data_IF_616949095796
#
_entry.id   IF_616949095796
#
_cell.length_a   1.000
_cell.length_b   1.000
_cell.length_c   1.000
_cell.angle_alpha   90.00
_cell.angle_beta   90.00
_cell.angle_gamma   90.00
#
_symmetry.space_group_name_H-M   'P 1'
#
loop_
_entity.id
_entity.type
_entity.pdbx_description
1 polymer ?
2 non-polymer ?
3 non-polymer ?
4 non-polymer ?
5 water ?
#
# COMPACT_ATOMS: atom_id res chain seq x y z
N UNK A 1 3.87 -8.64 14.35
CA UNK A 1 2.88 -9.51 13.63
C UNK A 1 1.46 -8.95 13.78
N UNK A 2 1.35 -7.62 13.86
CA UNK A 2 0.09 -6.96 14.23
C UNK A 2 -1.07 -7.24 13.28
N UNK A 3 -0.78 -7.33 11.99
CA UNK A 3 -1.81 -7.54 10.99
C UNK A 3 -2.09 -9.03 10.87
N UNK A 4 -3.36 -9.38 11.01
CA UNK A 4 -3.79 -10.77 10.95
C UNK A 4 -4.93 -10.90 9.94
N UNK A 5 -4.77 -10.16 8.85
CA UNK A 5 -5.59 -10.32 7.67
C UNK A 5 -4.62 -10.53 6.52
N UNK A 6 -4.72 -11.70 5.89
CA UNK A 6 -3.97 -11.99 4.67
C UNK A 6 -4.92 -12.62 3.67
N UNK A 7 -4.59 -12.44 2.39
CA UNK A 7 -5.36 -12.98 1.28
C UNK A 7 -5.01 -14.46 1.12
N UNK A 8 -6.02 -15.32 1.16
CA UNK A 8 -5.82 -16.72 0.83
C UNK A 8 -5.96 -16.84 -0.67
N UNK A 9 -5.13 -17.69 -1.25
CA UNK A 9 -5.21 -18.00 -2.68
C UNK A 9 -4.58 -16.96 -3.58
N UNK A 10 -3.77 -16.07 -3.01
CA UNK A 10 -3.17 -14.98 -3.75
C UNK A 10 -2.35 -15.50 -4.92
N UNK A 11 -2.69 -15.00 -6.11
CA UNK A 11 -1.86 -15.20 -7.29
C UNK A 11 -1.19 -13.88 -7.62
N UNK A 12 0.09 -13.77 -7.28
CA UNK A 12 0.76 -12.49 -7.34
C UNK A 12 0.94 -12.00 -8.78
N UNK A 13 0.98 -12.90 -9.76
CA UNK A 13 1.12 -12.49 -11.16
C UNK A 13 -0.06 -11.65 -11.58
N UNK A 14 -1.23 -12.00 -11.07
CA UNK A 14 -2.47 -11.28 -11.36
C UNK A 14 -2.62 -9.89 -10.73
N UNK A 15 -1.67 -9.44 -9.90
CA UNK A 15 -1.67 -8.04 -9.41
C UNK A 15 -0.76 -7.14 -10.26
N UNK A 16 -0.16 -7.67 -11.32
CA UNK A 16 0.72 -6.86 -12.14
C UNK A 16 -0.09 -5.71 -12.71
N UNK A 17 0.58 -4.59 -12.94
CA UNK A 17 0.00 -3.49 -13.69
C UNK A 17 -0.16 -2.21 -12.90
N UNK A 18 -1.07 -1.36 -13.40
CA UNK A 18 -1.30 -0.01 -12.89
C UNK A 18 -2.21 -0.02 -11.65
N UNK A 19 -1.80 0.73 -10.63
CA UNK A 19 -2.61 0.94 -9.45
C UNK A 19 -2.55 2.39 -9.03
N UNK A 20 -3.60 2.83 -8.35
CA UNK A 20 -3.68 4.16 -7.74
C UNK A 20 -3.84 3.99 -6.23
N UNK A 21 -3.04 4.72 -5.45
CA UNK A 21 -3.20 4.77 -3.98
C UNK A 21 -4.36 5.69 -3.59
N UNK A 22 -5.56 5.13 -3.60
CA UNK A 22 -6.75 5.89 -3.32
C UNK A 22 -6.76 6.45 -1.86
N UNK A 23 -6.35 5.61 -0.93
CA UNK A 23 -6.32 5.97 0.49
C UNK A 23 -5.11 5.33 1.18
N UNK A 24 -4.66 5.98 2.26
CA UNK A 24 -3.54 5.50 3.08
C UNK A 24 -3.89 5.75 4.54
N UNK A 25 -3.42 4.86 5.41
CA UNK A 25 -3.50 5.05 6.87
C UNK A 25 -2.23 4.57 7.56
N UNK A 26 -1.93 5.13 8.74
CA UNK A 26 -0.78 4.70 9.51
C UNK A 26 -0.99 4.81 11.02
N UNK A 27 -0.11 4.12 11.74
CA UNK A 27 -0.25 3.89 13.16
C UNK A 27 0.10 5.15 13.89
N UNK A 28 1.04 5.88 13.31
CA UNK A 28 1.52 7.12 13.88
C UNK A 28 1.37 8.22 12.84
N UNK A 29 0.92 9.39 13.29
CA UNK A 29 0.68 10.54 12.45
C UNK A 29 1.87 10.89 11.59
N UNK A 30 3.06 10.86 12.19
CA UNK A 30 4.29 11.31 11.54
C UNK A 30 4.71 10.45 10.35
N UNK A 31 4.24 9.21 10.32
CA UNK A 31 4.46 8.32 9.17
C UNK A 31 3.84 8.81 7.86
N UNK A 32 2.76 9.60 7.95
CA UNK A 32 2.08 10.18 6.77
C UNK A 32 1.86 11.70 6.77
N UNK A 33 2.16 12.35 7.89
CA UNK A 33 1.80 13.76 8.14
C UNK A 33 2.29 14.73 7.05
N UNK A 34 3.60 14.86 6.92
CA UNK A 34 4.22 15.72 5.89
C UNK A 34 4.17 15.05 4.52
N UNK A 35 4.30 15.83 3.44
CA UNK A 35 4.36 15.26 2.09
C UNK A 35 5.69 14.52 1.86
N UNK A 36 6.71 14.86 2.65
CA UNK A 36 7.98 14.11 2.65
C UNK A 36 8.04 13.03 3.75
N UNK A 37 6.92 12.78 4.42
CA UNK A 37 6.84 11.74 5.46
C UNK A 37 7.31 10.38 4.94
N UNK A 38 7.90 9.56 5.82
CA UNK A 38 8.52 8.28 5.43
C UNK A 38 7.63 7.29 4.66
N UNK A 39 6.33 7.23 4.96
CA UNK A 39 5.48 6.21 4.32
C UNK A 39 4.43 6.78 3.37
N UNK A 40 4.59 8.06 3.01
CA UNK A 40 3.69 8.69 2.06
C UNK A 40 4.22 8.39 0.69
N UNK A 41 3.88 7.22 0.20
CA UNK A 41 4.32 6.77 -1.10
C UNK A 41 3.08 6.49 -1.94
N UNK A 42 3.21 6.72 -3.24
CA UNK A 42 2.12 6.70 -4.18
C UNK A 42 2.45 5.62 -5.18
N UNK A 43 1.68 4.54 -5.17
CA UNK A 43 2.00 3.39 -5.98
C UNK A 43 1.67 3.74 -7.42
N UNK A 44 2.52 3.27 -8.34
CA UNK A 44 2.38 3.50 -9.78
C UNK A 44 2.11 2.19 -10.51
N UNK A 45 2.94 1.19 -10.25
CA UNK A 45 2.84 -0.07 -10.95
C UNK A 45 3.47 -1.19 -10.14
N UNK A 46 2.87 -2.37 -10.25
CA UNK A 46 3.44 -3.58 -9.70
C UNK A 46 3.89 -4.50 -10.82
N UNK A 47 5.11 -5.02 -10.68
CA UNK A 47 5.76 -5.85 -11.68
C UNK A 47 6.27 -7.12 -11.00
N UNK A 48 5.39 -8.12 -10.84
CA UNK A 48 5.79 -9.43 -10.32
C UNK A 48 6.83 -10.10 -11.21
N UNK A 49 7.92 -10.59 -10.61
CA UNK A 49 8.93 -11.36 -11.35
C UNK A 49 8.43 -12.79 -11.60
N UNK A 50 9.02 -13.50 -12.59
CA UNK A 50 8.65 -14.90 -12.88
C UNK A 50 8.78 -15.85 -11.68
N UNK A 51 9.80 -15.66 -10.86
CA UNK A 51 9.98 -16.46 -9.64
C UNK A 51 9.30 -15.88 -8.39
N UNK A 52 8.34 -14.97 -8.57
CA UNK A 52 7.43 -14.54 -7.50
C UNK A 52 7.83 -13.37 -6.61
N UNK A 53 8.96 -12.73 -6.88
CA UNK A 53 9.30 -11.45 -6.24
C UNK A 53 8.43 -10.34 -6.85
N UNK A 54 8.37 -9.20 -6.17
CA UNK A 54 7.47 -8.13 -6.57
C UNK A 54 8.20 -6.81 -6.65
N UNK A 55 8.51 -6.39 -7.88
CA UNK A 55 9.11 -5.10 -8.14
C UNK A 55 8.02 -4.03 -8.09
N UNK A 56 8.31 -2.92 -7.43
CA UNK A 56 7.32 -1.87 -7.20
C UNK A 56 7.82 -0.52 -7.74
N UNK A 57 7.01 0.10 -8.59
CA UNK A 57 7.25 1.48 -9.02
C UNK A 57 6.33 2.41 -8.24
N UNK A 58 6.92 3.43 -7.64
CA UNK A 58 6.14 4.38 -6.88
C UNK A 58 6.74 5.77 -6.95
N UNK A 59 5.98 6.75 -6.47
CA UNK A 59 6.48 8.11 -6.29
C UNK A 59 6.56 8.43 -4.81
N UNK A 60 7.58 9.21 -4.45
CA UNK A 60 7.69 9.80 -3.13
C UNK A 60 8.33 11.18 -3.22
N UNK A 61 7.71 12.14 -2.55
CA UNK A 61 8.26 13.48 -2.41
C UNK A 61 9.50 13.44 -1.54
N UNK A 62 10.63 13.81 -2.14
CA UNK A 62 11.88 13.98 -1.40
C UNK A 62 12.54 15.28 -1.84
N UNK A 63 13.13 15.98 -0.88
CA UNK A 63 13.88 17.21 -1.15
C UNK A 63 13.17 18.11 -2.19
N UNK A 64 11.96 18.54 -1.84
CA UNK A 64 11.19 19.50 -2.63
C UNK A 64 10.77 19.10 -4.04
N UNK A 65 10.66 17.80 -4.30
CA UNK A 65 10.22 17.33 -5.63
C UNK A 65 9.69 15.90 -5.60
N UNK A 66 8.79 15.60 -6.54
CA UNK A 66 8.20 14.28 -6.67
C UNK A 66 9.18 13.34 -7.36
N UNK A 67 9.75 12.43 -6.59
CA UNK A 67 10.74 11.50 -7.11
C UNK A 67 10.12 10.15 -7.45
N UNK A 68 10.75 9.48 -8.40
CA UNK A 68 10.41 8.14 -8.80
C UNK A 68 11.25 7.20 -7.95
N UNK A 69 10.63 6.14 -7.43
CA UNK A 69 11.37 5.08 -6.76
C UNK A 69 11.06 3.75 -7.41
N UNK A 70 12.03 2.85 -7.34
CA UNK A 70 11.84 1.47 -7.76
C UNK A 70 12.39 0.60 -6.66
N UNK A 71 11.53 -0.23 -6.07
CA UNK A 71 11.95 -1.14 -5.01
C UNK A 71 11.42 -2.55 -5.25
N UNK A 72 12.09 -3.52 -4.65
CA UNK A 72 11.73 -4.92 -4.80
C UNK A 72 11.30 -5.53 -3.46
N UNK A 73 10.12 -6.13 -3.48
CA UNK A 73 9.63 -6.94 -2.37
C UNK A 73 9.95 -8.38 -2.73
N UNK A 74 10.73 -9.04 -1.89
CA UNK A 74 11.09 -10.45 -2.12
C UNK A 74 10.05 -11.38 -1.52
N UNK A 75 9.79 -12.50 -2.19
CA UNK A 75 8.82 -13.46 -1.70
C UNK A 75 9.26 -14.13 -0.40
N UNK A 76 8.28 -14.61 0.36
CA UNK A 76 8.52 -15.46 1.53
C UNK A 76 7.82 -16.81 1.33
N UNK A 77 7.83 -17.66 2.36
CA UNK A 77 7.13 -18.96 2.27
C UNK A 77 5.61 -18.76 2.27
N UNK A 78 5.17 -17.58 2.70
CA UNK A 78 3.75 -17.22 2.72
C UNK A 78 3.43 -16.39 1.47
N UNK A 79 2.52 -16.88 0.62
CA UNK A 79 2.22 -16.17 -0.64
C UNK A 79 1.80 -14.69 -0.51
N UNK A 80 1.16 -14.31 0.58
CA UNK A 80 0.66 -12.94 0.73
C UNK A 80 1.65 -11.98 1.44
N UNK A 81 2.88 -12.42 1.69
CA UNK A 81 3.81 -11.66 2.50
C UNK A 81 5.14 -11.56 1.77
N UNK A 82 5.65 -10.34 1.66
CA UNK A 82 6.90 -10.04 0.97
C UNK A 82 7.77 -9.24 1.94
N UNK A 83 9.09 -9.31 1.78
CA UNK A 83 9.99 -8.52 2.61
C UNK A 83 10.71 -7.49 1.76
N UNK A 84 10.81 -6.27 2.28
CA UNK A 84 11.56 -5.21 1.60
C UNK A 84 13.00 -5.17 2.09
N UNK A 85 13.91 -5.00 1.15
CA UNK A 85 15.35 -5.02 1.44
C UNK A 85 15.81 -3.67 2.00
N UNK A 86 15.98 -3.61 3.32
CA UNK A 86 16.54 -2.42 3.96
C UNK A 86 17.01 -2.74 5.39
N UNK A 89 14.22 -4.70 8.63
CA UNK A 89 13.26 -5.73 8.21
C UNK A 89 11.83 -5.17 8.18
N UNK A 90 11.32 -4.87 6.98
CA UNK A 90 9.95 -4.41 6.79
C UNK A 90 9.18 -5.34 5.87
N UNK A 91 8.15 -6.00 6.40
CA UNK A 91 7.33 -6.90 5.59
C UNK A 91 6.08 -6.20 5.06
N UNK A 92 5.72 -6.58 3.83
CA UNK A 92 4.52 -6.12 3.15
C UNK A 92 3.55 -7.29 3.12
N UNK A 93 2.28 -7.04 3.45
CA UNK A 93 1.24 -8.08 3.44
C UNK A 93 0.05 -7.68 2.58
N UNK A 94 -0.39 -8.58 1.71
CA UNK A 94 -1.60 -8.39 0.92
C UNK A 94 -2.81 -8.91 1.70
N UNK A 95 -3.72 -8.02 2.10
CA UNK A 95 -4.85 -8.38 2.95
C UNK A 95 -6.00 -8.95 2.14
N UNK A 96 -6.21 -8.36 0.97
CA UNK A 96 -7.33 -8.69 0.14
C UNK A 96 -7.15 -8.05 -1.23
N UNK A 97 -7.62 -8.74 -2.26
CA UNK A 97 -7.69 -8.15 -3.59
C UNK A 97 -8.61 -8.95 -4.49
N UNK A 98 -9.23 -8.26 -5.44
CA UNK A 98 -10.02 -8.91 -6.46
C UNK A 98 -9.32 -8.77 -7.81
N UNK A 99 -8.04 -8.37 -7.78
CA UNK A 99 -7.18 -8.23 -8.95
C UNK A 99 -7.62 -7.18 -10.00
N UNK A 100 -8.92 -7.09 -10.25
CA UNK A 100 -9.50 -6.30 -11.33
C UNK A 100 -9.87 -4.87 -10.92
N UNK A 101 -10.09 -4.66 -9.61
CA UNK A 101 -10.59 -3.38 -9.06
C UNK A 101 -9.77 -2.83 -7.89
N UNK A 102 -9.61 -3.61 -6.81
CA UNK A 102 -8.95 -3.12 -5.61
C UNK A 102 -7.88 -4.06 -5.05
N UNK A 103 -6.94 -3.47 -4.32
CA UNK A 103 -6.00 -4.25 -3.52
C UNK A 103 -5.71 -3.51 -2.22
N UNK A 104 -5.85 -4.21 -1.10
CA UNK A 104 -5.47 -3.70 0.23
C UNK A 104 -4.21 -4.37 0.71
N UNK A 105 -3.23 -3.57 1.12
CA UNK A 105 -2.02 -4.09 1.69
C UNK A 105 -1.58 -3.24 2.89
N UNK A 106 -0.71 -3.82 3.71
CA UNK A 106 -0.08 -3.12 4.81
C UNK A 106 1.41 -3.33 4.77
N UNK A 107 2.14 -2.33 5.26
CA UNK A 107 3.59 -2.37 5.42
C UNK A 107 3.85 -2.27 6.93
N UNK A 108 4.60 -3.21 7.52
CA UNK A 108 4.97 -3.08 8.94
C UNK A 108 6.41 -3.44 9.24
N UNK A 109 6.99 -2.79 10.26
CA UNK A 109 8.38 -3.08 10.68
C UNK A 109 8.49 -4.08 11.84
N UNK A 110 9.60 -4.81 11.87
CA UNK A 110 9.83 -5.85 12.88
C UNK A 110 10.22 -5.22 14.22
N UNK A 111 9.25 -5.13 15.13
CA UNK A 111 9.49 -4.46 16.39
C UNK A 111 8.42 -4.83 17.40
N UNK A 114 5.96 0.21 19.21
CA UNK A 114 5.82 -0.51 17.94
C UNK A 114 4.82 -1.67 18.09
N UNK A 115 4.36 -2.28 16.99
CA UNK A 115 4.89 -2.09 15.62
C UNK A 115 4.49 -0.77 14.98
N UNK A 116 5.25 -0.43 13.94
CA UNK A 116 4.94 0.68 13.06
C UNK A 116 4.23 0.11 11.83
N UNK A 117 3.18 0.79 11.37
CA UNK A 117 2.29 0.21 10.38
C UNK A 117 1.71 1.26 9.43
N UNK A 118 1.77 0.97 8.13
CA UNK A 118 1.05 1.75 7.10
C UNK A 118 0.28 0.83 6.15
N UNK A 119 -0.98 1.18 5.85
CA UNK A 119 -1.81 0.42 4.91
C UNK A 119 -2.38 1.32 3.81
N UNK A 120 -2.58 0.75 2.62
CA UNK A 120 -3.24 1.46 1.54
C UNK A 120 -4.36 0.67 0.91
N UNK A 121 -5.32 1.41 0.39
CA UNK A 121 -6.31 0.89 -0.53
C UNK A 121 -5.88 1.28 -1.95
N UNK A 122 -5.44 0.30 -2.73
CA UNK A 122 -5.09 0.52 -4.13
C UNK A 122 -6.27 0.22 -4.99
N UNK A 123 -6.40 0.97 -6.09
CA UNK A 123 -7.45 0.72 -7.08
C UNK A 123 -6.90 0.84 -8.50
N UNK A 124 -7.55 0.16 -9.44
CA UNK A 124 -7.08 0.11 -10.82
C UNK A 124 -7.28 1.42 -11.59
N UNK A 125 -8.25 2.22 -11.15
CA UNK A 125 -8.70 3.39 -11.92
C UNK A 125 -8.79 4.64 -11.05
N UNK A 126 -8.67 5.85 -11.67
CA UNK A 126 -8.67 7.11 -10.92
C UNK A 126 -10.08 7.56 -10.52
N UNK A 127 -10.74 6.72 -9.73
CA UNK A 127 -12.13 6.85 -9.35
C UNK A 127 -12.26 6.53 -7.87
N UNK A 128 -13.22 7.16 -7.20
CA UNK A 128 -13.47 6.86 -5.80
C UNK A 128 -14.34 5.60 -5.78
N UNK A 129 -13.75 4.53 -5.27
CA UNK A 129 -14.43 3.26 -5.08
C UNK A 129 -14.86 3.21 -3.61
N UNK A 130 -16.13 3.54 -3.38
CA UNK A 130 -16.69 3.56 -2.03
C UNK A 130 -16.64 2.18 -1.39
N UNK A 131 -16.82 1.15 -2.20
CA UNK A 131 -16.91 -0.22 -1.72
C UNK A 131 -15.53 -0.83 -1.44
N UNK A 132 -14.49 -0.36 -2.12
CA UNK A 132 -13.13 -0.76 -1.74
C UNK A 132 -12.69 0.03 -0.51
N UNK A 133 -13.12 1.29 -0.41
CA UNK A 133 -12.87 2.12 0.78
C UNK A 133 -13.56 1.59 2.02
N UNK A 134 -14.72 0.95 1.87
CA UNK A 134 -15.37 0.34 3.03
C UNK A 134 -14.62 -0.92 3.46
N UNK A 135 -14.18 -1.73 2.51
CA UNK A 135 -13.38 -2.90 2.83
C UNK A 135 -12.06 -2.50 3.50
N UNK A 136 -11.50 -1.36 3.09
CA UNK A 136 -10.29 -0.81 3.68
C UNK A 136 -10.54 -0.40 5.11
N UNK A 137 -11.61 0.37 5.33
CA UNK A 137 -11.96 0.82 6.66
C UNK A 137 -12.33 -0.37 7.57
N UNK A 138 -13.09 -1.34 7.04
CA UNK A 138 -13.37 -2.56 7.80
C UNK A 138 -12.08 -3.27 8.22
N UNK A 139 -11.15 -3.46 7.29
CA UNK A 139 -9.88 -4.14 7.61
C UNK A 139 -9.04 -3.43 8.66
N UNK A 140 -9.13 -2.11 8.73
CA UNK A 140 -8.31 -1.34 9.67
C UNK A 140 -9.01 -1.01 11.00
N UNK A 141 -10.29 -1.31 11.13
CA UNK A 141 -11.05 -0.89 12.31
C UNK A 141 -10.45 -1.35 13.66
N UNK A 142 -9.83 -2.53 13.69
CA UNK A 142 -9.10 -2.97 14.90
C UNK A 142 -7.62 -2.54 14.94
N UNK A 143 -7.03 -2.27 13.77
CA UNK A 143 -5.62 -1.82 13.73
C UNK A 143 -5.51 -0.42 14.35
N UNK A 144 -4.34 -0.10 14.96
CA UNK A 144 -4.23 1.13 15.74
C UNK A 144 -3.73 2.30 14.89
N UNK A 145 -4.59 2.75 13.98
CA UNK A 145 -4.25 3.79 13.03
C UNK A 145 -4.61 5.12 13.62
N UNK A 146 -3.73 6.11 13.48
CA UNK A 146 -3.97 7.47 13.97
C UNK A 146 -3.90 8.55 12.88
N UNK A 147 -3.62 8.16 11.64
CA UNK A 147 -3.78 9.08 10.50
C UNK A 147 -4.40 8.35 9.29
N UNK A 148 -5.23 9.06 8.54
CA UNK A 148 -5.92 8.48 7.39
C UNK A 148 -6.11 9.57 6.35
N UNK A 149 -5.61 9.29 5.14
CA UNK A 149 -5.72 10.19 4.00
C UNK A 149 -6.46 9.50 2.86
N UNK A 150 -7.22 10.28 2.09
CA UNK A 150 -7.76 9.81 0.81
C UNK A 150 -7.68 10.91 -0.25
N UNK A 151 -7.70 10.49 -1.50
CA UNK A 151 -7.43 11.40 -2.62
C UNK A 151 -8.60 11.39 -3.58
N UNK A 152 -8.77 12.50 -4.29
CA UNK A 152 -9.86 12.63 -5.23
C UNK A 152 -9.35 12.31 -6.64
N UNK A 153 -10.26 12.10 -7.59
CA UNK A 153 -9.79 11.74 -8.92
C UNK A 153 -8.76 12.70 -9.54
N UNK A 154 -8.87 14.00 -9.30
CA UNK A 154 -7.94 14.97 -9.88
C UNK A 154 -6.52 14.73 -9.37
N UNK A 155 -6.38 14.67 -8.04
CA UNK A 155 -5.10 14.36 -7.39
C UNK A 155 -4.50 13.02 -7.83
N UNK A 156 -5.37 12.03 -8.05
CA UNK A 156 -4.94 10.70 -8.48
C UNK A 156 -4.26 10.70 -9.85
N UNK A 157 -4.57 11.69 -10.69
CA UNK A 157 -3.90 11.83 -12.00
C UNK A 157 -2.70 12.78 -11.97
N UNK A 158 -2.29 13.19 -10.78
CA UNK A 158 -1.14 14.05 -10.58
C UNK A 158 0.00 13.27 -9.95
N UNK A 159 1.23 13.63 -10.31
CA UNK A 159 2.42 13.05 -9.70
C UNK A 159 2.42 13.48 -8.25
N UNK A 160 2.69 12.54 -7.35
CA UNK A 160 2.61 12.74 -5.90
C UNK A 160 1.28 13.32 -5.42
N UNK A 161 0.24 13.17 -6.22
CA UNK A 161 -1.13 13.49 -5.83
C UNK A 161 -1.36 14.98 -5.47
N UNK A 162 -0.62 15.86 -6.14
CA UNK A 162 -0.65 17.30 -5.86
C UNK A 162 -2.03 17.88 -6.16
X LIG B 1 12.87 6.07 1.21
X LIG B 1 13.32 4.95 0.30
X LIG B 1 12.14 4.46 -0.55
X LIG B 1 11.22 3.54 0.25
X LIG B 1 9.74 3.89 0.11
X LIG B 1 8.97 3.65 1.41
X LIG B 1 8.91 2.18 1.80
X LIG B 1 8.09 1.35 0.82
X LIG B 1 7.07 0.54 1.58
X LIG B 1 6.27 -0.39 1.04
X LIG B 1 6.29 -0.77 -0.42
X LIG B 1 5.22 0.00 -1.15
X LIG B 1 4.17 -0.59 -1.72
X LIG B 1 3.95 -2.07 -1.67
X LIG B 1 2.82 -2.48 -2.59
X LIG B 1 2.53 -3.95 -2.36
X LIG B 1 1.34 -4.39 -3.17
X LIG B 1 1.12 -5.88 -3.06
X LIG B 1 12.63 7.19 0.71
X LIG B 1 12.77 5.84 2.44
X LIG C 1 -9.09 -10.63 4.59
X LIG C 1 -8.54 -11.25 3.44
X LIG C 1 -9.72 -9.29 4.20
X LIG C 1 -10.96 -9.09 4.82
X LIG C 1 -8.81 -8.15 4.58
X LIG C 1 -9.09 -7.75 5.89
X LIG D 1 11.20 -16.64 4.21
X LIG D 1 11.32 -15.39 5.09
X LIG D 1 9.88 -17.16 4.19
#
# INVERSE_FOLDING_TARGET
LIVTQTMKGLDIQKVAGTWYSLAMAASDISLLDAQSAPLRVYVEELKPTPEGDLEILLQKWENGECAQKKIIAEKTKIPAVFKIDALNENKVLVLDTDYKKYLLFCMENSAEPEQSLACQCLVRTPEVDDEALEKFDKALKALPMHIRLSFNPTQLEEQCHI
EIC C1 C2 C3 C4 C5 C6 C7 C8 C9 C10 C11 C12 C13 C14 C15 C16 C17 C18 O1 O2
GOL C1 O1 C2 O2 C3 O3
EOH C1 C2 O
#
